data_IF_782157575129
#
_entry.id   IF_782157575129
#
_cell.length_a   1.000
_cell.length_b   1.000
_cell.length_c   1.000
_cell.angle_alpha   90.00
_cell.angle_beta   90.00
_cell.angle_gamma   90.00
#
_symmetry.space_group_name_H-M   'P 1'
#
loop_
_entity.id
_entity.type
_entity.pdbx_description
1 polymer ?
#
# COMPACT_ATOMS: atom_id res chain seq x y z
N UNK A 1 -14.59 18.40 0.83
CA UNK A 1 -14.24 17.81 0.98
C UNK A 1 -13.57 17.47 -0.19
N UNK A 2 -12.73 16.70 -0.44
CA UNK A 2 -12.17 16.39 -1.70
C UNK A 2 -12.07 15.05 -1.61
N UNK A 3 -12.24 13.70 -2.09
CA UNK A 3 -12.23 12.76 -1.80
C UNK A 3 -11.32 12.30 -1.95
N UNK A 4 -10.63 11.31 -1.50
CA UNK A 4 -9.37 10.84 -1.96
C UNK A 4 -9.01 10.01 -2.92
N UNK A 5 -8.18 10.19 -3.79
CA UNK A 5 -8.48 9.04 -4.81
C UNK A 5 -7.61 7.50 -4.43
N UNK A 6 -7.78 6.48 -4.95
CA UNK A 6 -7.91 5.35 -4.80
C UNK A 6 -7.16 5.05 -5.81
N UNK A 7 -5.94 3.63 -5.39
CA UNK A 7 -5.38 3.09 -6.43
C UNK A 7 -5.40 1.70 -6.42
N UNK A 8 -5.07 1.28 -7.60
CA UNK A 8 -4.92 -0.52 -7.58
C UNK A 8 -3.66 -0.58 -6.74
N UNK A 9 -3.50 -1.81 -6.09
CA UNK A 9 -2.34 -2.39 -5.76
C UNK A 9 -1.06 -2.46 -6.40
N UNK A 10 -1.28 -2.66 -7.85
CA UNK A 10 -0.39 -2.47 -8.85
C UNK A 10 -0.13 -1.17 -8.70
N UNK A 11 -0.70 -0.68 -8.83
CA UNK A 11 -0.20 1.03 -9.26
C UNK A 11 0.72 1.44 -7.98
N UNK A 12 0.03 0.81 -6.70
CA UNK A 12 1.28 1.21 -5.79
C UNK A 12 2.22 0.67 -5.59
N UNK A 13 2.41 -0.28 -6.07
CA UNK A 13 3.89 -1.31 -6.50
C UNK A 13 4.56 -0.82 -6.96
N UNK A 14 4.35 -0.38 -8.25
CA UNK A 14 4.67 0.36 -9.49
C UNK A 14 5.17 2.12 -9.00
N UNK A 15 4.84 2.44 -8.19
CA UNK A 15 5.11 3.54 -8.17
C UNK A 15 6.38 4.28 -7.52
N UNK A 16 6.70 3.01 -6.71
CA UNK A 16 8.13 3.51 -6.31
C UNK A 16 7.97 4.24 -5.04
N UNK A 17 6.99 4.39 -4.57
CA UNK A 17 6.98 5.04 -2.85
C UNK A 17 7.53 4.04 -1.26
N UNK A 18 7.48 2.39 -1.89
CA UNK A 18 8.13 1.47 -1.20
C UNK A 18 9.50 0.96 -1.19
N UNK A 19 10.37 0.68 -0.18
CA UNK A 19 11.87 0.18 -0.80
C UNK A 19 11.44 -1.12 -0.86
N UNK A 20 12.26 -1.79 -1.38
CA UNK A 20 12.35 -3.22 -2.16
C UNK A 20 11.53 -4.00 -1.57
N UNK A 21 12.13 -4.05 -0.06
CA UNK A 21 11.68 -5.02 0.60
C UNK A 21 10.74 -4.74 1.07
N UNK A 22 9.72 -3.64 1.43
CA UNK A 22 8.56 -3.57 1.03
C UNK A 22 7.82 -4.00 -0.09
N UNK A 23 8.03 -3.61 -1.21
CA UNK A 23 7.47 -3.90 -2.54
C UNK A 23 7.50 -5.92 -2.45
N UNK A 24 8.37 -6.55 -1.94
CA UNK A 24 8.16 -8.02 -1.61
C UNK A 24 6.65 -8.61 -1.03
N UNK A 25 6.53 -7.74 -0.41
CA UNK A 25 5.26 -7.72 0.86
C UNK A 25 3.97 -6.77 -0.09
N UNK A 26 4.18 -6.33 -0.63
CA UNK A 26 3.20 -5.79 -1.31
C UNK A 26 1.81 -6.08 -1.72
N UNK A 27 2.12 -7.11 -2.18
CA UNK A 27 1.35 -8.38 -2.64
C UNK A 27 0.22 -8.67 -1.86
N UNK A 28 1.50 -9.31 -0.72
CA UNK A 28 0.37 -9.87 -0.04
C UNK A 28 -0.47 -8.86 1.36
N UNK A 29 0.35 -8.01 1.61
CA UNK A 29 -0.47 -6.96 2.61
C UNK A 29 -1.61 -6.22 1.34
N UNK A 30 -1.46 -5.64 0.52
CA UNK A 30 -2.71 -4.99 -0.03
C UNK A 30 -3.71 -6.27 -0.63
N UNK A 31 -4.52 -6.40 -0.33
CA UNK A 31 -5.28 -7.41 -0.86
C UNK A 31 -6.96 -6.99 -1.24
N UNK A 32 -6.67 -5.73 -0.83
CA UNK A 32 -8.05 -5.08 -1.75
C UNK A 32 -8.24 -4.58 -3.21
N UNK A 33 -9.22 -4.53 -3.85
CA UNK A 33 -9.35 -4.24 -4.45
C UNK A 33 -8.83 -2.50 -5.21
N UNK A 34 -8.69 -1.95 -3.80
CA UNK A 34 -8.43 -0.60 -4.25
C UNK A 34 -7.73 -0.12 -2.83
N UNK A 35 -7.12 1.23 -2.80
CA UNK A 35 -6.64 1.91 -1.95
C UNK A 35 -6.39 2.84 -1.97
N UNK A 36 -6.39 3.97 -0.45
CA UNK A 36 -5.98 5.69 -0.89
C UNK A 36 -4.51 5.34 -0.25
N UNK A 37 -3.74 6.10 -0.57
CA UNK A 37 -2.31 6.42 0.08
C UNK A 37 -2.18 5.98 1.27
N UNK A 38 -3.27 6.73 2.23
CA UNK A 38 -3.36 6.73 3.59
C UNK A 38 -3.42 5.13 3.94
N UNK A 39 -4.23 4.79 3.24
CA UNK A 39 -4.91 3.51 4.06
C UNK A 39 -3.74 2.01 3.12
N UNK A 40 -2.77 2.64 2.57
CA UNK A 40 -1.72 1.61 2.15
C UNK A 40 -0.57 1.87 3.36
N UNK A 41 -0.82 3.25 3.01
CA UNK A 41 0.82 3.28 3.80
C UNK A 41 0.46 2.70 5.30
N UNK A 42 -0.87 3.10 5.94
CA UNK A 42 -1.16 2.35 7.18
C UNK A 42 -1.04 0.78 7.09
N UNK A 43 -1.37 0.30 6.00
CA UNK A 43 -1.35 -1.58 5.67
C UNK A 43 -0.09 -1.88 6.16
N UNK A 44 0.67 -1.41 5.06
CA UNK A 44 2.48 -1.73 5.39
C UNK A 44 2.71 -1.37 6.72
N UNK A 45 2.43 -0.56 7.12
CA UNK A 45 3.31 -0.15 9.00
C UNK A 45 2.56 -1.13 9.92
N UNK A 46 1.68 -1.23 9.62
CA UNK A 46 0.92 -1.97 10.26
C UNK A 46 1.60 -3.74 10.33
N UNK A 47 1.70 -3.80 9.29
CA UNK A 47 2.29 -5.15 8.68
C UNK A 47 3.71 -5.32 9.40
N UNK A 48 4.62 -4.42 9.30
CA UNK A 48 5.89 -4.21 9.34
C UNK A 48 6.09 -4.22 11.30
N UNK A 49 4.95 -3.21 11.81
CA UNK A 49 5.27 -3.09 13.35
C UNK A 49 4.65 -4.16 13.66
N UNK A 50 4.13 -5.10 13.21
CA UNK A 50 3.83 -5.93 13.85
C UNK A 50 4.80 -7.35 14.29
N UNK A 51 6.14 -7.11 13.49
CA UNK A 51 7.10 -7.94 13.60
C UNK A 51 7.51 -7.67 15.14
#
# INVERSE_FOLDING_TARGET
MKAEKQYTPEVLIQSGRYAGRQRDFLRVILSKSLYTLKEADKAVSDFFDKE
#
